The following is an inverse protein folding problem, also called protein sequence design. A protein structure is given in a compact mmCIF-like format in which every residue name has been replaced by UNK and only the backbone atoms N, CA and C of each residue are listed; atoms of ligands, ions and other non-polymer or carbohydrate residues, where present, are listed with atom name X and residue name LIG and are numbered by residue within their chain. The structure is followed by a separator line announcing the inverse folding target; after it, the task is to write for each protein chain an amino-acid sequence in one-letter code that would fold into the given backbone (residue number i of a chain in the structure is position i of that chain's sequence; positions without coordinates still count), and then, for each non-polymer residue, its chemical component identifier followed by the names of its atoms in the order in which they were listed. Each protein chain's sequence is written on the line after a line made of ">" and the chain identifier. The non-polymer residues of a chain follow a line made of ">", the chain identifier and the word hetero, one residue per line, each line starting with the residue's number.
data_IF_168185980764
#
_entry.id   IF_168185980764
#
_cell.length_a   1.000
_cell.length_b   1.000
_cell.length_c   1.000
_cell.angle_alpha   90.00
_cell.angle_beta   90.00
_cell.angle_gamma   90.00
#
_symmetry.space_group_name_H-M   'P 1'
#
loop_
_entity.id
_entity.type
_entity.pdbx_description
1 polymer ?
#
# COMPACT_ATOMS: atom_id res chain seq x y z
N UNK A 1 -11.00 34.73 39.87
CA UNK A 1 -9.74 33.99 39.94
C UNK A 1 -9.66 32.75 39.30
N UNK A 2 -9.68 32.46 38.05
CA UNK A 2 -9.72 30.82 36.96
C UNK A 2 -8.22 30.51 37.07
N UNK A 3 -7.90 29.30 38.05
CA UNK A 3 -6.68 28.90 37.77
C UNK A 3 -6.63 27.50 36.69
N UNK A 4 -5.64 28.44 35.81
CA UNK A 4 -4.67 27.85 35.04
C UNK A 4 -4.95 26.59 34.34
N UNK A 5 -4.89 26.67 32.86
CA UNK A 5 -4.92 25.65 31.76
C UNK A 5 -3.24 24.87 31.75
N UNK A 6 -3.63 23.82 31.72
CA UNK A 6 -2.33 22.70 31.19
C UNK A 6 -2.64 22.26 30.15
N UNK A 7 -1.33 22.90 28.97
CA UNK A 7 -1.50 23.18 27.97
C UNK A 7 -0.86 21.25 27.91
N UNK A 8 -0.99 20.47 27.77
CA UNK A 8 -0.35 19.15 27.49
C UNK A 8 -0.19 18.73 26.18
N UNK A 9 1.45 19.02 26.24
CA UNK A 9 2.14 19.25 24.72
C UNK A 9 2.12 17.29 24.40
N UNK A 10 1.06 17.07 23.45
CA UNK A 10 0.99 15.82 22.84
C UNK A 10 2.29 15.69 22.14
N UNK A 11 3.36 15.22 22.52
CA UNK A 11 4.34 14.64 21.68
C UNK A 11 3.96 14.18 20.09
N UNK A 12 4.02 14.84 19.00
CA UNK A 12 3.84 14.45 17.96
C UNK A 12 4.70 12.57 17.86
N UNK A 13 4.48 11.79 18.07
CA UNK A 13 4.99 10.81 17.74
C UNK A 13 4.55 10.32 16.07
N UNK A 14 5.31 10.72 15.12
CA UNK A 14 4.90 10.73 13.57
C UNK A 14 4.71 9.34 13.09
N UNK A 15 3.70 8.47 13.64
CA UNK A 15 4.12 7.19 13.50
C UNK A 15 3.36 7.20 11.89
N UNK A 16 4.84 7.11 11.21
CA UNK A 16 4.83 6.90 9.69
C UNK A 16 3.79 5.78 9.27
N UNK A 17 2.51 5.40 8.47
CA UNK A 17 1.73 4.42 8.76
C UNK A 17 2.96 3.80 8.18
N UNK A 18 3.20 2.79 8.47
CA UNK A 18 4.44 1.29 8.39
C UNK A 18 2.40 0.56 8.26
N UNK A 19 1.78 0.48 8.13
CA UNK A 19 0.36 0.22 8.32
C UNK A 19 -0.46 -0.81 7.21
N UNK A 20 -0.81 -1.49 7.17
CA UNK A 20 -1.74 -2.17 6.22
C UNK A 20 -2.81 -1.10 5.12
N UNK A 21 -2.90 -0.63 4.01
CA UNK A 21 -3.57 -0.07 3.59
C UNK A 21 -4.84 -0.38 3.88
N UNK A 22 -5.67 -1.18 3.50
CA UNK A 22 -6.91 -1.86 3.39
C UNK A 22 -7.46 -1.58 5.48
N UNK A 23 -6.44 -1.89 6.35
CA UNK A 23 -6.33 -1.37 7.99
C UNK A 23 -6.67 -0.35 7.90
N UNK A 24 -6.14 0.80 7.06
CA UNK A 24 -6.29 2.09 7.50
C UNK A 24 -7.34 2.41 6.77
N UNK A 25 -8.22 1.96 5.86
CA UNK A 25 -9.47 2.29 4.94
C UNK A 25 -10.56 1.74 6.26
N UNK A 26 -10.18 0.65 6.03
CA UNK A 26 -11.32 0.74 7.19
C UNK A 26 -11.80 0.89 8.44
N UNK A 27 -10.65 1.54 9.46
CA UNK A 27 -10.54 2.07 10.65
C UNK A 27 -11.08 3.34 9.99
N UNK A 28 -10.70 3.97 9.02
CA UNK A 28 -11.67 5.09 8.44
C UNK A 28 -13.09 5.21 8.25
N UNK A 29 -13.45 4.08 8.00
CA UNK A 29 -14.61 3.89 7.23
C UNK A 29 -15.14 3.55 8.82
N UNK A 30 -15.13 2.74 9.38
CA UNK A 30 -15.61 2.95 11.04
C UNK A 30 -15.80 3.90 11.72
N UNK A 31 -14.91 5.28 11.53
CA UNK A 31 -15.04 6.24 12.20
C UNK A 31 -16.21 7.29 11.43
N UNK A 32 -15.96 7.15 10.60
CA UNK A 32 -17.08 8.02 9.43
C UNK A 32 -18.41 7.70 9.86
N UNK A 33 -19.00 6.19 10.30
CA UNK A 33 -20.09 5.63 10.08
C UNK A 33 -19.98 4.81 11.94
N UNK A 34 -19.89 5.53 12.84
CA UNK A 34 -20.05 4.80 13.76
C UNK A 34 -20.88 4.21 14.21
N UNK A 35 -22.25 4.42 13.55
CA UNK A 35 -23.94 3.71 14.37
C UNK A 35 -24.02 2.39 13.39
N UNK A 36 -23.15 1.92 12.19
CA UNK A 36 -23.39 0.80 11.42
C UNK A 36 -22.58 -0.48 12.30
N UNK A 37 -23.42 -1.39 12.19
CA UNK A 37 -22.97 -2.98 12.40
C UNK A 37 -21.65 -3.38 12.52
N UNK A 38 -21.14 -4.15 12.96
CA UNK A 38 -19.79 -4.92 12.51
C UNK A 38 -20.46 -6.05 11.26
N UNK A 39 -21.43 -6.71 11.13
CA UNK A 39 -22.15 -7.02 10.08
C UNK A 39 -22.36 -6.71 8.73
N UNK A 40 -22.42 -5.02 9.09
CA UNK A 40 -21.79 -3.93 7.73
C UNK A 40 -20.80 -3.35 7.45
N UNK A 41 -20.07 -3.30 8.24
CA UNK A 41 -18.37 -3.42 7.58
C UNK A 41 -17.86 -4.51 7.20
N UNK A 42 -18.19 -6.10 7.70
CA UNK A 42 -17.73 -7.02 6.90
C UNK A 42 -18.11 -6.84 5.91
N UNK A 43 -19.59 -6.90 5.75
CA UNK A 43 -20.05 -6.95 4.36
C UNK A 43 -19.48 -6.29 2.77
N UNK A 44 -19.42 -5.04 3.71
CA UNK A 44 -18.46 -3.78 2.96
C UNK A 44 -17.07 -4.17 2.32
N UNK A 45 -16.60 -4.98 3.53
CA UNK A 45 -15.25 -5.58 3.09
C UNK A 45 -15.30 -6.73 1.96
N UNK A 46 -16.30 -7.88 2.24
CA UNK A 46 -16.09 -9.05 1.14
C UNK A 46 -16.75 -8.60 -0.15
N UNK A 47 -17.24 -7.19 0.13
CA UNK A 47 -17.88 -6.76 -1.40
C UNK A 47 -16.83 -6.23 -2.06
N UNK A 48 -15.67 -5.52 -1.06
CA UNK A 48 -14.64 -4.44 -2.67
C UNK A 48 -14.03 -5.52 -3.35
N UNK A 49 -13.71 -6.66 -3.54
CA UNK A 49 -13.43 -6.96 -5.01
C UNK A 49 -14.12 -7.41 -5.97
N UNK A 50 -15.09 -7.07 -5.62
CA UNK A 50 -16.33 -6.67 -6.52
C UNK A 50 -16.40 -5.12 -7.10
N UNK A 51 -16.01 -4.39 -6.39
CA UNK A 51 -15.84 -2.64 -7.01
C UNK A 51 -15.07 -2.32 -8.24
N UNK A 52 -15.77 -2.22 -9.23
CA UNK A 52 -14.39 -1.39 -10.30
C UNK A 52 -15.16 -0.06 -10.56
N UNK A 53 -14.34 0.50 -10.26
CA UNK A 53 -14.40 2.17 -11.40
C UNK A 53 -14.11 1.94 -12.60
N UNK A 54 -15.35 3.00 -13.15
CA UNK A 54 -15.89 2.71 -14.37
C UNK A 54 -15.36 4.10 -14.97
N UNK A 55 -15.74 5.87 -14.30
CA UNK A 55 -14.82 6.46 -13.92
C UNK A 55 -14.56 7.22 -12.79
N UNK A 56 -14.82 8.27 -12.79
CA UNK A 56 -14.21 8.88 -11.82
C UNK A 56 -15.70 9.10 -11.54
N UNK A 57 -15.71 8.89 -9.79
CA UNK A 57 -17.13 9.08 -9.29
C UNK A 57 -18.51 8.61 -9.87
N UNK A 58 -17.99 7.32 -10.68
CA UNK A 58 -19.15 6.55 -10.77
C UNK A 58 -18.22 4.83 -10.80
N UNK A 59 -19.17 3.85 -10.12
CA UNK A 59 -18.80 3.18 -9.90
C UNK A 59 -19.60 1.98 -10.13
N UNK A 60 -19.06 0.21 -10.38
CA UNK A 60 -19.88 -0.52 -10.82
C UNK A 60 -20.06 -2.02 -9.73
N UNK A 61 -20.41 -2.30 -8.70
CA UNK A 61 -20.54 -3.40 -7.46
C UNK A 61 -21.53 -4.67 -8.21
N UNK A 62 -20.20 -5.64 -8.48
CA UNK A 62 -21.31 -6.45 -9.15
C UNK A 62 -21.84 -7.18 -7.42
N UNK A 63 -23.42 -8.19 -7.93
CA UNK A 63 -23.79 -8.57 -7.22
C UNK A 63 -23.38 -9.96 -6.80
N UNK A 64 -23.56 -9.96 -5.63
CA UNK A 64 -23.01 -11.10 -4.60
C UNK A 64 -23.92 -11.92 -3.96
N UNK A 65 -24.73 -13.35 -4.06
CA UNK A 65 -25.81 -13.78 -3.59
C UNK A 65 -25.68 -14.20 -2.44
N UNK A 66 -24.55 -14.55 -1.69
CA UNK A 66 -24.11 -14.85 -0.63
C UNK A 66 -24.31 -13.77 0.28
N UNK A 67 -24.38 -12.35 -0.36
CA UNK A 67 -24.38 -11.14 0.36
C UNK A 67 -25.60 -10.72 0.22
N UNK A 68 -26.71 -10.97 0.04
CA UNK A 68 -28.13 -11.10 -0.49
C UNK A 68 -28.67 -9.53 -1.12
N UNK A 69 -27.88 -10.03 -2.38
CA UNK A 69 -28.22 -9.16 -3.73
C UNK A 69 -28.98 -10.10 -5.11
N UNK A 70 -30.07 -9.07 -4.99
CA UNK A 70 -30.87 -9.49 -5.94
C UNK A 70 -30.50 -9.17 -7.20
N UNK A 71 -29.55 -8.42 -7.60
CA UNK A 71 -29.54 -7.37 -9.24
C UNK A 71 -28.00 -8.62 -9.33
N UNK A 72 -27.50 -9.11 -10.91
CA UNK A 72 -26.14 -8.76 -10.73
C UNK A 72 -25.52 -7.97 -10.91
N UNK A 73 -25.98 -6.73 -11.05
CA UNK A 73 -24.97 -4.92 -11.02
C UNK A 73 -25.96 -4.50 -10.56
N UNK A 74 -24.81 -3.34 -9.53
CA UNK A 74 -25.12 -1.93 -8.95
C UNK A 74 -24.07 -1.28 -9.43
N UNK A 75 -24.90 -0.32 -9.69
CA UNK A 75 -24.50 1.11 -10.23
C UNK A 75 -24.11 1.88 -8.73
N UNK A 76 -23.18 2.84 -8.85
CA UNK A 76 -23.05 3.44 -7.04
C UNK A 76 -21.78 4.78 -7.41
N UNK A 77 -22.87 5.96 -7.61
CA UNK A 77 -22.50 7.02 -7.93
C UNK A 77 -22.68 8.38 -6.99
N UNK A 78 -21.76 9.57 -7.11
CA UNK A 78 -21.72 10.59 -6.39
C UNK A 78 -22.84 11.55 -6.99
N UNK A 79 -23.86 11.86 -6.03
CA UNK A 79 -25.10 12.34 -7.12
C UNK A 79 -24.92 14.12 -6.45
N UNK A 80 -24.24 15.28 -7.23
CA UNK A 80 -23.73 16.58 -7.33
C UNK A 80 -25.54 17.57 -6.10
N UNK A 81 -26.42 16.88 -7.36
CA UNK A 81 -27.72 17.42 -6.87
C UNK A 81 -28.59 17.20 -5.47
N UNK A 82 -27.81 15.47 -5.10
CA UNK A 82 -28.33 15.12 -3.75
C UNK A 82 -27.64 15.33 -2.72
N UNK A 83 -26.29 15.98 -3.02
CA UNK A 83 -24.90 16.14 -2.39
C UNK A 83 -24.88 14.89 -1.43
N UNK A 84 -24.92 13.64 -1.97
CA UNK A 84 -24.60 12.53 -1.53
C UNK A 84 -24.48 10.93 -2.40
N UNK A 85 -24.15 10.23 -2.02
CA UNK A 85 -23.79 8.91 -2.88
C UNK A 85 -25.18 8.06 -3.56
N UNK A 86 -25.24 7.88 -4.13
CA UNK A 86 -26.23 7.05 -4.74
C UNK A 86 -26.33 5.70 -5.22
N UNK A 87 -27.46 4.58 -5.25
CA UNK A 87 -27.09 3.36 -5.87
C UNK A 87 -28.33 2.99 -6.46
N UNK A 88 -28.34 1.93 -7.56
CA UNK A 88 -29.71 1.49 -7.97
C UNK A 88 -29.93 0.82 -7.11
N UNK A 89 -29.65 0.17 -5.72
CA UNK A 89 -30.61 -0.69 -4.89
C UNK A 89 -31.25 0.21 -3.82
N UNK A 90 -31.18 1.63 -4.22
CA UNK A 90 -32.44 2.23 -3.68
C UNK A 90 -33.78 2.26 -4.18
N UNK A 91 -33.68 1.85 -5.67
CA UNK A 91 -34.37 1.97 -6.40
C UNK A 91 -35.97 0.40 -6.18
N UNK A 92 -34.86 -0.24 -5.16
CA UNK A 92 -35.93 -1.87 -5.24
C UNK A 92 -37.02 -1.53 -4.24
N UNK A 93 -37.37 -2.21 -4.11
CA UNK A 93 -38.89 -2.54 -3.13
C UNK A 93 -38.65 -2.13 -1.87
N UNK A 94 -37.70 -2.76 -1.40
CA UNK A 94 -37.06 -2.43 0.34
C UNK A 94 -35.83 -1.13 0.27
N UNK A 95 -35.75 0.16 -1.02
CA UNK A 95 -34.91 0.62 -1.24
C UNK A 95 -34.96 1.56 -0.49
N UNK A 96 -36.21 2.19 -0.25
CA UNK A 96 -36.37 3.28 0.68
C UNK A 96 -35.85 3.21 2.38
N UNK A 97 -36.28 2.09 2.81
CA UNK A 97 -35.66 1.78 4.01
C UNK A 97 -34.32 2.08 3.80
N UNK A 98 -33.43 1.47 3.27
CA UNK A 98 -31.94 1.55 2.76
C UNK A 98 -31.47 3.17 2.27
N UNK A 99 -32.42 3.93 1.76
CA UNK A 99 -31.97 5.28 1.45
C UNK A 99 -32.14 6.17 2.67
N UNK A 100 -32.65 5.58 3.48
CA UNK A 100 -32.48 7.04 5.27
C UNK A 100 -30.75 6.50 5.44
N UNK A 101 -29.98 5.69 4.89
CA UNK A 101 -28.75 5.72 5.09
C UNK A 101 -27.93 5.18 4.20
N UNK A 102 -26.70 4.46 3.90
CA UNK A 102 -26.10 4.38 3.08
C UNK A 102 -25.60 2.64 3.34
N UNK A 103 -25.88 2.08 2.02
CA UNK A 103 -25.91 0.50 2.16
C UNK A 103 -24.25 -0.10 2.08
N UNK A 104 -24.53 -1.66 2.09
CA UNK A 104 -23.12 -1.94 2.16
C UNK A 104 -22.57 -1.62 0.74
N UNK A 105 -23.28 -1.53 -0.48
CA UNK A 105 -22.59 -1.38 -2.04
C UNK A 105 -22.00 -0.06 -1.66
N UNK A 106 -22.41 1.00 -1.85
CA UNK A 106 -21.90 2.46 -1.23
C UNK A 106 -20.89 2.66 -0.36
N UNK A 107 -20.95 1.95 0.41
CA UNK A 107 -19.87 1.57 1.68
C UNK A 107 -18.62 0.81 0.96
N UNK A 108 -18.92 -0.31 0.17
CA UNK A 108 -17.97 -1.10 -0.34
C UNK A 108 -16.74 -0.14 -1.30
N UNK A 109 -18.08 0.86 -1.95
CA UNK A 109 -17.02 2.15 -2.64
C UNK A 109 -16.17 2.99 -2.13
N UNK A 110 -17.16 3.52 -0.74
CA UNK A 110 -16.33 4.30 -0.03
C UNK A 110 -14.87 3.67 0.47
N UNK A 111 -15.38 2.46 0.69
CA UNK A 111 -13.63 1.44 1.26
C UNK A 111 -13.05 1.44 -0.21
N UNK A 112 -12.94 0.98 -0.90
CA UNK A 112 -12.37 1.01 -2.64
C UNK A 112 -11.95 2.41 -2.64
N UNK A 113 -12.66 3.57 -2.47
CA UNK A 113 -11.02 4.89 -2.97
C UNK A 113 -10.56 4.90 -1.58
N UNK A 114 -10.55 4.51 -0.58
CA UNK A 114 -9.98 4.72 0.61
C UNK A 114 -8.61 4.08 0.50
N UNK A 115 -8.85 2.88 0.31
CA UNK A 115 -8.28 1.78 0.30
C UNK A 115 -6.76 1.66 -1.62
N UNK A 116 -7.62 2.43 -2.84
CA UNK A 116 -6.29 3.00 -3.60
C UNK A 116 -6.04 4.09 -3.07
N UNK A 117 -6.68 5.36 -2.67
CA UNK A 117 -5.68 6.62 -1.91
C UNK A 117 -4.23 5.85 -0.56
N UNK A 118 -5.33 4.68 0.00
CA UNK A 118 -4.10 4.48 0.95
C UNK A 118 -2.99 3.77 0.10
N UNK A 119 -2.87 2.73 -1.16
CA UNK A 119 -2.00 2.06 -1.70
C UNK A 119 -1.13 3.42 -2.21
N UNK A 120 -1.78 4.02 -3.54
CA UNK A 120 -1.55 5.17 -3.88
C UNK A 120 -0.36 5.67 -3.42
N UNK A 121 -0.36 6.19 -1.78
CA UNK A 121 0.39 6.94 -1.27
C UNK A 121 1.62 5.47 -0.67
N UNK A 122 1.13 4.78 -0.49
CA UNK A 122 2.50 3.44 -0.33
C UNK A 122 3.50 3.67 -1.33
N UNK A 123 3.21 3.50 -2.84
CA UNK A 123 3.66 3.15 -3.46
C UNK A 123 3.83 4.49 -4.13
N UNK A 124 3.72 5.94 -4.02
CA UNK A 124 4.39 7.00 -4.42
C UNK A 124 5.06 8.23 -3.54
N UNK A 125 5.52 6.83 -1.96
CA UNK A 125 6.62 7.19 -1.30
C UNK A 125 7.93 7.31 -1.61
N UNK A 126 8.45 8.53 -1.41
CA UNK A 126 9.72 8.62 -2.05
C UNK A 126 10.81 7.61 -0.68
N UNK A 127 11.41 6.59 -1.67
CA UNK A 127 12.49 5.99 -1.17
C UNK A 127 13.69 6.44 -2.38
N UNK A 128 15.11 5.95 -1.17
CA UNK A 128 16.46 5.99 -2.21
C UNK A 128 16.80 4.43 -2.66
N UNK A 129 17.24 4.68 -3.56
CA UNK A 129 17.60 3.46 -4.34
C UNK A 129 19.27 3.46 -4.74
N UNK A 130 19.64 2.71 -4.55
CA UNK A 130 21.22 2.60 -4.66
C UNK A 130 21.96 1.25 -4.98
N UNK A 131 22.70 1.58 -6.00
CA UNK A 131 23.36 -0.03 -6.84
C UNK A 131 24.66 0.73 -6.87
N UNK A 132 25.52 -0.92 -6.98
CA UNK A 132 26.99 -0.63 -6.83
C UNK A 132 27.44 -1.96 -7.38
N UNK A 133 28.20 -2.17 -8.08
CA UNK A 133 29.19 -3.49 -8.50
C UNK A 133 30.49 -3.42 -7.04
N UNK A 134 30.40 -4.20 -6.10
CA UNK A 134 31.44 -4.51 -5.10
C UNK A 134 32.44 -6.07 -5.85
N UNK A 135 33.42 -6.06 -5.47
CA UNK A 135 34.79 -7.06 -5.21
C UNK A 135 34.78 -7.64 -4.51
N UNK A 136 34.19 -8.98 -3.79
CA UNK A 136 34.49 -8.85 -1.93
C UNK A 136 34.50 -10.41 -2.03
N UNK A 137 34.86 -11.04 -0.91
CA UNK A 137 34.26 -12.43 -0.68
C UNK A 137 32.83 -12.63 0.08
N UNK A 138 32.43 -11.73 0.78
CA UNK A 138 31.25 -11.29 1.36
C UNK A 138 30.68 -10.21 1.10
N UNK A 139 29.20 -10.30 1.58
CA UNK A 139 28.62 -8.78 1.43
C UNK A 139 27.68 -9.08 2.28
N UNK A 140 27.40 -8.22 3.02
CA UNK A 140 26.27 -7.60 4.72
C UNK A 140 25.82 -6.05 3.94
N UNK A 141 24.52 -6.35 3.78
CA UNK A 141 23.61 -4.97 3.66
C UNK A 141 22.87 -4.59 5.30
N UNK A 142 23.01 -3.12 5.74
CA UNK A 142 22.63 -3.21 7.15
C UNK A 142 21.49 -2.24 7.07
N UNK A 143 20.62 -1.79 7.31
CA UNK A 143 19.41 -0.36 7.79
C UNK A 143 18.52 -0.21 6.55
N UNK A 144 18.64 -1.60 5.57
CA UNK A 144 17.95 -1.50 4.04
C UNK A 144 16.76 -1.71 4.51
N UNK A 145 16.09 -1.05 3.66
CA UNK A 145 14.12 -1.64 3.61
C UNK A 145 14.23 -2.99 2.90
N UNK A 146 14.72 -3.17 1.77
CA UNK A 146 14.84 -3.95 0.74
C UNK A 146 16.02 -4.08 0.18
N UNK A 147 16.71 -5.45 -0.16
CA UNK A 147 18.38 -5.16 -0.45
C UNK A 147 18.35 -7.07 -1.18
N UNK A 148 19.53 -6.78 -2.75
CA UNK A 148 19.34 -8.27 -3.15
C UNK A 148 21.20 -7.81 -3.55
N UNK A 149 21.66 -9.04 -3.37
CA UNK A 149 22.38 -9.65 -3.98
C UNK A 149 22.39 -10.29 -4.93
N UNK A 150 23.34 -10.18 -6.03
CA UNK A 150 23.27 -10.89 -7.37
C UNK A 150 25.19 -11.28 -7.74
N UNK A 151 25.15 -11.88 -7.50
CA UNK A 151 27.07 -12.53 -8.68
C UNK A 151 26.52 -12.56 -9.78
N UNK A 152 27.50 -11.70 -10.48
CA UNK A 152 28.04 -11.12 -11.78
C UNK A 152 28.81 -12.55 -12.05
N UNK A 153 29.13 -13.31 -11.76
CA UNK A 153 30.23 -14.35 -11.89
C UNK A 153 29.32 -15.80 -11.32
N UNK A 154 29.31 -16.79 -12.76
CA UNK A 154 29.06 -18.08 -12.20
C UNK A 154 29.92 -18.85 -12.18
N UNK A 155 30.36 -19.25 -10.94
CA UNK A 155 31.74 -20.58 -10.60
C UNK A 155 30.97 -21.61 -10.25
N UNK A 156 31.12 -22.86 -11.24
CA UNK A 156 30.50 -24.09 -11.03
C UNK A 156 31.59 -25.00 -10.12
N UNK A 157 32.83 -24.52 -9.37
CA UNK A 157 33.83 -25.29 -9.11
C UNK A 157 34.21 -24.52 -7.05
N UNK A 158 33.82 -26.07 -6.21
CA UNK A 158 33.98 -25.94 -4.95
C UNK A 158 35.09 -25.05 -4.75
N UNK A 159 36.18 -25.03 -5.91
CA UNK A 159 37.95 -24.65 -5.01
C UNK A 159 37.77 -23.10 -5.38
N UNK A 160 36.79 -22.44 -5.49
CA UNK A 160 36.36 -21.09 -5.65
C UNK A 160 35.86 -20.07 -4.23
N UNK A 161 35.71 -20.68 -3.43
CA UNK A 161 35.41 -20.62 -1.84
C UNK A 161 35.87 -19.21 -1.21
N UNK A 162 37.14 -18.92 -1.61
CA UNK A 162 38.17 -17.81 -1.15
C UNK A 162 38.68 -16.94 -1.34
N UNK A 163 38.26 -16.87 -3.20
CA UNK A 163 38.34 -15.62 -4.22
C UNK A 163 37.42 -14.09 -4.58
N UNK A 164 38.10 -13.32 -4.28
CA UNK A 164 37.25 -12.27 -4.22
C UNK A 164 35.89 -12.71 -5.60
N UNK A 165 34.97 -12.30 -5.17
CA UNK A 165 33.83 -11.91 -6.91
C UNK A 165 33.33 -10.55 -6.61
N UNK A 166 32.64 -10.44 -8.11
CA UNK A 166 32.02 -9.84 -8.63
C UNK A 166 30.66 -9.75 -8.25
N UNK A 167 30.04 -9.05 -7.32
CA UNK A 167 28.54 -8.86 -6.93
C UNK A 167 27.75 -7.51 -7.14
N UNK A 168 26.30 -7.34 -7.91
CA UNK A 168 26.09 -6.41 -8.10
C UNK A 168 24.82 -6.34 -6.42
N UNK A 169 24.86 -5.03 -6.06
CA UNK A 169 24.41 -4.82 -4.73
C UNK A 169 23.27 -4.01 -5.19
N UNK A 170 22.22 -4.12 -5.12
CA UNK A 170 20.88 -3.49 -5.42
C UNK A 170 20.18 -3.33 -3.59
N UNK A 171 20.02 -1.77 -3.10
CA UNK A 171 19.82 -1.52 -2.02
C UNK A 171 18.39 -0.39 -1.92
N UNK A 172 17.32 -0.74 -1.43
CA UNK A 172 16.22 0.46 -0.91
C UNK A 172 16.35 0.54 0.27
N UNK A 173 16.43 1.93 0.16
CA UNK A 173 16.51 2.54 2.09
C UNK A 173 15.25 3.72 2.11
N UNK A 174 15.11 4.04 3.26
CA UNK A 174 13.96 5.35 4.05
C UNK A 174 15.87 6.68 3.87
N UNK A 175 16.55 6.54 4.03
CA UNK A 175 17.62 7.51 4.35
C UNK A 175 18.39 7.55 2.77
N UNK A 176 19.30 8.96 2.12
CA UNK A 176 20.10 8.83 1.33
C UNK A 176 21.17 8.14 1.17
N UNK A 177 21.60 7.70 1.80
CA UNK A 177 22.96 7.35 2.54
C UNK A 177 23.21 6.06 3.30
N UNK A 178 23.79 4.93 2.22
CA UNK A 178 23.78 3.27 2.65
C UNK A 178 25.02 2.81 2.75
N UNK A 179 25.18 2.01 3.91
CA UNK A 179 26.26 1.31 4.08
C UNK A 179 26.25 -0.18 4.14
N UNK A 180 26.78 -0.76 2.74
CA UNK A 180 27.38 -1.93 3.23
C UNK A 180 28.22 -2.34 3.42
N UNK A 181 28.26 -3.50 3.77
CA UNK A 181 29.92 -4.25 4.12
C UNK A 181 30.08 -5.55 3.46
N UNK A 182 31.23 -4.80 2.65
CA UNK A 182 32.49 -5.60 1.95
C UNK A 182 33.40 -6.26 3.01
N UNK A 183 33.79 -7.67 2.76
CA UNK A 183 34.78 -8.16 3.95
C UNK A 183 34.65 -7.45 5.20
N UNK A 184 33.49 -7.03 5.99
CA UNK A 184 33.76 -5.81 6.92
C UNK A 184 33.87 -4.77 6.73
N UNK A 185 34.56 -4.49 5.54
CA UNK A 185 34.67 -3.02 5.00
C UNK A 185 33.51 -1.99 5.06
N UNK A 186 33.12 -0.81 5.47
CA UNK A 186 31.82 0.21 5.65
C UNK A 186 32.42 0.24 3.99
N UNK A 187 31.17 0.11 3.07
CA UNK A 187 31.51 0.93 2.13
C UNK A 187 30.23 1.79 1.81
N UNK A 188 30.13 3.47 1.76
CA UNK A 188 29.01 4.11 1.71
C UNK A 188 28.78 4.54 0.13
N UNK A 189 27.32 4.03 0.07
CA UNK A 189 26.39 4.00 -1.25
C UNK A 189 25.54 5.22 -1.15
N UNK A 190 25.56 6.18 -2.07
CA UNK A 190 24.48 7.55 -2.29
C UNK A 190 23.39 6.50 -3.50
N UNK A 191 21.93 7.20 -2.45
CA UNK A 191 21.09 6.39 -3.05
C UNK A 191 20.56 7.61 -4.10
N UNK A 192 19.56 7.37 -4.93
CA UNK A 192 18.81 8.12 -5.59
C UNK A 192 17.41 8.45 -5.39
N UNK A 193 17.15 9.26 -5.04
CA UNK A 193 15.60 9.26 -5.12
C UNK A 193 14.71 9.24 -5.98
N UNK A 194 13.73 8.09 -5.39
CA UNK A 194 13.10 7.37 -6.39
C UNK A 194 11.30 6.97 -5.61
N UNK A 195 10.27 6.55 -6.73
CA UNK A 195 9.05 6.50 -5.83
C UNK A 195 9.49 4.49 -5.44
N UNK A 196 8.79 4.04 -3.98
CA UNK A 196 9.10 3.19 -3.72
C UNK A 196 7.85 1.57 -4.65
N UNK A 197 7.20 2.46 -5.88
CA UNK A 197 6.94 1.45 -6.90
C UNK A 197 8.09 1.42 -7.72
N UNK A 198 8.50 2.12 -8.21
CA UNK A 198 9.89 2.05 -9.22
C UNK A 198 11.36 1.38 -8.50
N UNK A 199 11.14 1.68 -6.90
CA UNK A 199 12.60 0.88 -6.44
C UNK A 199 12.06 -0.61 -6.56
N UNK A 200 11.12 -0.88 -6.23
CA UNK A 200 10.32 -2.41 -6.30
C UNK A 200 10.62 -2.96 -7.81
N UNK A 201 10.46 -2.40 -8.82
CA UNK A 201 10.28 -2.61 -9.79
C UNK A 201 11.82 -2.91 -10.80
N UNK A 202 12.94 -2.45 -9.96
CA UNK A 202 13.99 -2.03 -10.81
C UNK A 202 15.04 -3.22 -9.58
N UNK A 203 14.10 -3.73 -8.75
CA UNK A 203 14.86 -4.89 -7.56
C UNK A 203 14.58 -6.27 -8.37
N UNK A 204 13.17 -6.21 -8.58
CA UNK A 204 12.82 -7.31 -9.76
C UNK A 204 13.00 -7.97 -10.73
N UNK A 205 13.99 -6.44 -11.61
CA UNK A 205 14.28 -7.00 -12.54
C UNK A 205 15.53 -7.31 -12.51
N UNK A 206 16.38 -6.59 -11.49
CA UNK A 206 17.96 -7.18 -11.19
C UNK A 206 17.46 -8.97 -10.66
N UNK A 207 16.47 -9.47 -10.58
CA UNK A 207 16.11 -10.94 -10.08
C UNK A 207 16.05 -11.49 -11.52
N UNK A 208 15.71 -11.37 -12.49
CA UNK A 208 15.29 -11.85 -13.55
C UNK A 208 16.75 -12.20 -14.45
N UNK A 209 17.74 -11.49 -14.41
CA UNK A 209 19.15 -11.75 -14.67
C UNK A 209 19.02 -10.28 -15.99
N UNK A 210 18.17 -9.93 -16.35
CA UNK A 210 17.87 -8.46 -17.48
C UNK A 210 18.10 -7.19 -16.49
N UNK A 211 19.59 -7.39 -16.10
CA UNK A 211 20.16 -6.26 -16.12
C UNK A 211 20.58 -5.46 -17.33
N UNK A 212 20.42 -4.38 -17.66
CA UNK A 212 21.01 -3.83 -18.81
C UNK A 212 22.74 -3.88 -18.88
#
# INVERSE_FOLDING_TARGET
>A
MPRNRRIGYTTGKNRRPNGDPLRIALDRLRRDFPGKSRSWVKRALFRLPHVREVREGLYVVEGVRELGDWKPLYQVWWSAREGRWECTCYYSTFGWRRRRGICTHVASVLLYRRFKRAVEAVENRPVYFASAEVECVDVKVRGALEHRVVPLEQSDTILDCGKRRRFAVYVVSAEPEVEILCDNAPVKLQGVKVSYKVAKALLQDAQRGDAP
#
